data_IF_939793507757
#
_entry.id   IF_939793507757
#
_cell.length_a   1.000
_cell.length_b   1.000
_cell.length_c   1.000
_cell.angle_alpha   90.00
_cell.angle_beta   90.00
_cell.angle_gamma   90.00
#
_symmetry.space_group_name_H-M   'P 1'
#
loop_
_entity.id
_entity.type
_entity.pdbx_description
1 polymer ?
#
# COMPACT_ATOMS: atom_id res chain seq x y z
N UNK A 1 -33.29 2.79 26.11
CA UNK A 1 -31.77 3.68 25.78
C UNK A 1 -30.70 3.38 26.87
N UNK A 2 -30.56 3.96 28.03
CA UNK A 2 -29.71 3.87 29.12
C UNK A 2 -28.78 2.06 29.10
N UNK A 3 -29.64 1.31 28.99
CA UNK A 3 -29.32 -0.54 29.09
C UNK A 3 -27.86 -0.55 27.83
N UNK A 4 -28.47 -0.09 26.57
CA UNK A 4 -28.28 -0.17 25.50
C UNK A 4 -26.66 0.27 25.19
N UNK A 5 -27.00 1.98 26.01
CA UNK A 5 -26.09 2.78 25.74
C UNK A 5 -24.72 1.81 26.77
N UNK A 6 -24.65 1.47 28.12
CA UNK A 6 -24.08 0.60 28.95
C UNK A 6 -23.45 -0.54 28.32
N UNK A 7 -24.43 -1.62 27.43
CA UNK A 7 -23.53 -2.69 26.68
C UNK A 7 -22.84 -1.81 25.94
N UNK A 8 -22.90 -1.03 24.89
CA UNK A 8 -22.17 -0.58 23.83
C UNK A 8 -20.89 0.13 24.53
N UNK A 9 -21.10 0.43 25.58
CA UNK A 9 -19.83 1.30 26.29
C UNK A 9 -19.11 -0.26 27.28
N UNK A 10 -19.37 -0.92 27.73
CA UNK A 10 -18.96 -2.22 28.15
C UNK A 10 -18.36 -3.36 27.11
N UNK A 11 -18.95 -3.07 25.65
CA UNK A 11 -17.97 -3.88 24.67
C UNK A 11 -17.20 -2.93 24.00
N UNK A 12 -16.67 -1.88 23.93
CA UNK A 12 -15.72 -1.05 23.62
C UNK A 12 -14.65 -0.95 25.11
N UNK A 13 -15.04 -1.13 26.11
CA UNK A 13 -14.14 -1.20 27.45
C UNK A 13 -13.73 -2.63 27.80
N UNK A 14 -14.32 -3.53 26.74
CA UNK A 14 -13.98 -5.02 26.35
C UNK A 14 -12.89 -5.16 25.13
N UNK A 15 -13.12 -3.93 24.30
CA UNK A 15 -11.50 -4.67 23.68
C UNK A 15 -10.20 -4.87 23.63
N UNK A 16 -9.83 -5.54 23.36
CA UNK A 16 -8.03 -5.83 23.69
C UNK A 16 -8.04 -4.92 22.99
N UNK A 17 -6.57 -3.74 23.11
CA UNK A 17 -5.79 -3.52 21.90
C UNK A 17 -5.85 -4.03 20.87
N UNK A 18 -6.49 -4.21 19.23
CA UNK A 18 -6.21 -4.70 18.20
C UNK A 18 -4.71 -4.28 17.67
N UNK A 19 -4.06 -5.05 17.64
CA UNK A 19 -2.62 -5.04 17.12
C UNK A 19 -3.00 -4.93 15.67
N UNK A 20 -3.77 -3.54 15.00
CA UNK A 20 -3.88 -3.80 13.20
C UNK A 20 -2.03 -3.97 12.91
N UNK A 21 -1.88 -5.21 12.70
CA UNK A 21 -0.03 -5.37 12.05
C UNK A 21 -0.15 -4.54 10.23
N UNK A 22 0.79 -3.78 10.59
CA UNK A 22 0.60 -2.83 8.82
C UNK A 22 1.20 -4.45 7.97
N UNK A 23 0.60 -4.64 6.74
CA UNK A 23 1.50 -4.98 5.81
C UNK A 23 2.54 -4.62 5.53
N UNK A 24 3.56 -5.90 5.31
CA UNK A 24 4.48 -5.67 4.73
C UNK A 24 5.21 -5.05 3.57
N UNK A 25 6.17 -4.04 3.54
CA UNK A 25 6.01 -3.24 2.58
C UNK A 25 7.65 -3.02 2.38
N UNK A 26 8.76 -3.21 1.28
CA UNK A 26 10.06 -2.37 1.00
C UNK A 26 10.00 -1.59 -0.13
N UNK A 27 11.24 -0.68 -0.10
CA UNK A 27 10.84 0.08 -0.84
C UNK A 27 12.69 0.42 -1.42
N UNK A 28 12.22 0.11 -2.80
CA UNK A 28 13.40 -0.04 -3.44
C UNK A 28 13.37 0.81 -4.75
N UNK A 29 14.95 1.72 -4.48
CA UNK A 29 15.14 2.80 -5.69
C UNK A 29 16.23 2.41 -5.86
N UNK A 30 16.20 2.81 -7.71
CA UNK A 30 17.14 2.26 -8.52
C UNK A 30 17.56 3.42 -9.56
N UNK A 31 18.29 3.58 -10.31
CA UNK A 31 18.71 4.63 -10.72
C UNK A 31 20.12 3.79 -11.97
N UNK A 32 20.21 4.14 -13.29
CA UNK A 32 20.55 3.43 -13.99
C UNK A 32 21.34 4.76 -14.69
N UNK A 33 22.58 3.98 -14.82
CA UNK A 33 23.93 5.13 -15.45
C UNK A 33 24.65 4.53 -16.24
N UNK A 34 24.38 4.62 -17.82
CA UNK A 34 25.03 3.59 -18.75
C UNK A 34 24.88 1.90 -18.46
N UNK A 35 26.16 1.33 -18.20
CA UNK A 35 26.51 0.13 -17.61
C UNK A 35 26.65 -0.16 -15.99
N UNK A 36 26.33 1.15 -15.25
CA UNK A 36 25.91 0.67 -14.33
C UNK A 36 24.13 0.94 -13.51
N UNK A 37 23.88 0.14 -12.35
CA UNK A 37 22.76 0.66 -11.15
C UNK A 37 23.27 0.71 -10.40
N UNK A 38 22.71 1.79 -9.51
CA UNK A 38 22.85 2.25 -8.52
C UNK A 38 21.50 1.72 -7.69
N UNK A 39 21.56 1.85 -6.35
CA UNK A 39 20.25 1.02 -5.83
C UNK A 39 20.56 1.48 -4.22
N UNK A 40 19.20 1.91 -3.96
CA UNK A 40 18.93 1.68 -2.23
C UNK A 40 17.55 1.36 -2.29
N UNK A 41 17.99 0.41 -0.80
CA UNK A 41 16.84 -0.48 -0.52
C UNK A 41 16.81 -0.53 1.19
N UNK A 42 15.17 -0.02 1.56
CA UNK A 42 15.27 0.11 2.83
C UNK A 42 14.10 -0.69 3.09
N UNK A 43 13.90 -1.54 3.73
CA UNK A 43 13.52 -2.78 4.50
C UNK A 43 13.26 -2.69 5.92
N UNK A 44 12.06 -2.91 6.15
CA UNK A 44 11.37 -2.40 7.62
C UNK A 44 12.63 -3.42 8.62
N UNK A 45 13.19 -3.32 9.42
CA UNK A 45 13.75 -4.13 10.74
C UNK A 45 12.80 -4.64 11.30
N UNK A 46 11.89 -4.56 11.74
CA UNK A 46 10.73 -5.73 12.20
C UNK A 46 10.78 -7.17 11.45
N UNK A 47 10.44 -6.82 9.83
CA UNK A 47 10.32 -8.33 8.97
C UNK A 47 12.00 -8.63 8.62
N UNK A 48 12.97 -8.15 8.74
CA UNK A 48 13.99 -8.37 8.65
C UNK A 48 14.30 -9.41 9.98
N UNK A 49 13.89 -8.85 11.21
CA UNK A 49 13.97 -9.60 12.25
C UNK A 49 12.91 -10.87 12.13
N UNK A 50 12.02 -11.01 12.20
CA UNK A 50 10.93 -12.46 11.69
C UNK A 50 11.98 -12.99 10.49
N UNK A 51 12.62 -12.58 9.38
CA UNK A 51 13.67 -13.69 8.36
C UNK A 51 14.65 -14.05 8.97
N UNK A 52 15.62 -13.07 9.77
CA UNK A 52 16.80 -13.50 10.16
C UNK A 52 17.54 -13.51 11.60
N UNK A 53 16.07 -13.23 12.77
CA UNK A 53 16.46 -12.73 13.86
C UNK A 53 17.62 -11.92 14.39
N UNK A 54 17.32 -10.51 14.07
CA UNK A 54 18.23 -9.33 14.82
C UNK A 54 18.46 -9.36 15.77
N UNK A 55 16.72 -9.54 16.61
CA UNK A 55 17.19 -9.53 17.95
C UNK A 55 17.95 -10.21 18.96
N UNK A 56 19.55 -10.16 19.21
CA UNK A 56 20.09 -11.38 19.86
C UNK A 56 19.55 -11.90 21.21
N UNK A 57 19.00 -10.56 22.16
CA UNK A 57 18.88 -10.87 23.27
C UNK A 57 17.26 -11.32 23.68
N UNK A 58 16.53 -11.55 22.48
CA UNK A 58 15.20 -11.78 22.51
C UNK A 58 14.10 -10.43 23.38
N UNK A 59 14.77 -9.61 23.83
CA UNK A 59 14.31 -8.41 24.39
C UNK A 59 12.75 -7.97 23.56
N UNK A 60 12.70 -8.09 22.78
CA UNK A 60 11.72 -7.47 21.53
C UNK A 60 11.72 -5.86 21.37
N UNK A 61 12.97 -5.22 21.89
CA UNK A 61 13.80 -4.38 20.83
C UNK A 61 14.76 -4.02 20.21
N UNK A 62 14.93 -3.17 19.29
CA UNK A 62 16.10 -3.72 18.21
C UNK A 62 16.60 -2.33 18.07
N UNK A 63 18.26 -3.14 18.59
CA UNK A 63 18.94 -1.47 19.29
C UNK A 63 19.97 -1.85 17.99
N UNK A 64 20.26 -1.13 17.68
CA UNK A 64 21.49 -0.40 16.82
C UNK A 64 22.87 -1.39 16.93
N UNK A 65 23.08 -1.95 17.90
CA UNK A 65 24.39 -2.94 18.17
C UNK A 65 24.13 -4.24 17.18
N UNK A 66 22.67 -4.71 17.73
CA UNK A 66 22.34 -5.75 17.06
C UNK A 66 22.35 -5.97 15.44
N UNK A 67 21.02 -4.54 15.27
CA UNK A 67 21.24 -4.49 13.72
C UNK A 67 22.94 -4.46 12.91
N UNK A 68 24.01 -3.49 13.84
CA UNK A 68 25.08 -3.73 13.17
C UNK A 68 25.83 -4.97 13.37
N UNK A 69 25.68 -5.95 13.87
CA UNK A 69 26.41 -7.10 13.99
C UNK A 69 26.09 -7.71 13.09
N UNK A 70 24.57 -7.59 12.30
CA UNK A 70 23.83 -8.28 11.40
C UNK A 70 24.58 -8.04 10.15
N UNK A 71 25.19 -7.07 9.96
CA UNK A 71 25.21 -6.70 8.79
C UNK A 71 25.41 -6.97 7.46
N UNK A 72 26.51 -8.35 7.41
CA UNK A 72 26.67 -9.58 6.44
C UNK A 72 25.30 -10.30 6.32
N UNK A 73 24.55 -10.66 7.74
CA UNK A 73 23.52 -11.39 7.53
C UNK A 73 22.33 -10.96 6.39
N UNK A 74 22.23 -9.47 6.74
CA UNK A 74 21.12 -8.96 6.18
C UNK A 74 21.70 -8.68 4.63
N UNK A 75 23.13 -8.17 4.38
CA UNK A 75 23.48 -8.00 2.81
C UNK A 75 23.11 -9.39 2.08
N UNK A 76 23.55 -10.29 2.80
CA UNK A 76 23.52 -12.00 2.02
C UNK A 76 22.09 -12.27 1.93
N UNK A 77 20.93 -12.08 3.05
CA UNK A 77 19.67 -12.40 2.77
C UNK A 77 18.95 -11.70 1.69
N UNK A 78 19.21 -10.08 1.48
CA UNK A 78 18.72 -9.34 0.65
C UNK A 78 19.78 -9.65 -1.28
N UNK A 79 20.07 -9.46 -1.08
CA UNK A 79 21.19 -9.70 -2.19
C UNK A 79 20.95 -11.27 -2.81
N UNK A 80 20.88 -12.39 -2.11
CA UNK A 80 19.99 -13.57 -2.37
C UNK A 80 18.56 -13.82 -3.18
N UNK A 81 17.98 -12.41 -2.90
CA UNK A 81 16.35 -12.16 -3.31
C UNK A 81 15.90 -10.81 -4.49
N UNK A 82 17.23 -10.29 -4.83
CA UNK A 82 17.27 -9.50 -5.88
C UNK A 82 17.95 -9.87 -7.20
N UNK A 83 17.86 -10.26 -8.08
CA UNK A 83 18.18 -10.82 -9.48
C UNK A 83 17.92 -9.27 -10.47
N UNK A 84 19.17 -8.73 -10.68
CA UNK A 84 19.69 -7.26 -11.41
C UNK A 84 19.88 -8.20 -13.21
N UNK A 85 18.83 -8.34 -14.25
CA UNK A 85 19.47 -8.81 -15.54
C UNK A 85 19.41 -7.30 -16.23
N UNK A 86 21.00 -6.88 -17.20
CA UNK A 86 20.26 -6.29 -17.92
C UNK A 86 21.01 -6.73 -19.71
N UNK A 87 19.98 -6.40 -20.15
CA UNK A 87 20.31 -7.18 -21.84
C UNK A 87 20.57 -8.78 -21.30
N UNK A 88 19.80 -9.63 -21.09
CA UNK A 88 19.66 -11.26 -20.57
C UNK A 88 20.91 -11.48 -19.97
N UNK A 89 22.08 -10.50 -18.82
CA UNK A 89 23.14 -10.76 -18.58
C UNK A 89 23.16 -10.77 -17.32
N UNK A 90 23.37 -11.16 -16.14
CA UNK A 90 22.92 -10.94 -14.68
C UNK A 90 24.06 -9.63 -14.43
N UNK A 91 23.80 -8.62 -13.36
CA UNK A 91 24.52 -7.67 -13.17
C UNK A 91 24.93 -8.22 -11.22
N UNK A 92 25.93 -8.50 -11.32
CA UNK A 92 26.24 -8.81 -9.59
C UNK A 92 26.30 -7.09 -8.99
N UNK A 93 25.09 -7.04 -8.24
CA UNK A 93 24.98 -6.60 -7.20
C UNK A 93 25.67 -6.88 -5.99
N UNK A 94 26.52 -5.28 -5.17
CA UNK A 94 27.35 -5.42 -3.88
C UNK A 94 26.87 -4.18 -3.12
N UNK A 95 26.82 -4.76 -1.88
CA UNK A 95 26.06 -3.33 -0.61
C UNK A 95 27.18 -2.73 -0.58
N UNK A 96 27.23 -1.25 -0.47
CA UNK A 96 28.38 -0.44 -0.46
C UNK A 96 28.00 0.58 0.98
N UNK A 97 27.13 0.78 1.40
CA UNK A 97 26.65 1.05 2.27
C UNK A 97 25.65 0.70 3.33
N UNK A 98 25.57 0.19 4.54
CA UNK A 98 24.58 0.26 5.35
C UNK A 98 23.93 1.23 6.43
N UNK A 99 22.88 1.97 5.99
CA UNK A 99 22.05 3.12 7.22
C UNK A 99 20.80 2.47 7.72
N UNK A 100 20.43 3.10 8.50
CA UNK A 100 19.11 2.82 8.89
C UNK A 100 18.09 4.11 9.31
N UNK A 101 17.07 4.30 8.50
CA UNK A 101 16.11 5.98 8.85
C UNK A 101 14.84 4.95 9.36
N UNK A 102 14.22 6.45 9.62
CA UNK A 102 12.56 6.28 9.91
C UNK A 102 12.04 6.78 8.60
N UNK A 103 10.62 5.38 8.30
CA UNK A 103 9.75 5.58 7.63
C UNK A 103 8.12 5.92 8.28
N UNK A 104 7.41 6.03 8.09
CA UNK A 104 5.79 6.29 8.49
C UNK A 104 5.40 5.34 9.79
N UNK A 105 6.07 4.06 9.61
CA UNK A 105 5.59 2.82 10.54
C UNK A 105 6.87 2.30 11.25
N UNK A 106 7.93 2.72 11.41
CA UNK A 106 8.93 2.12 11.92
C UNK A 106 10.47 2.67 11.34
N UNK A 107 11.00 1.91 12.06
CA UNK A 107 12.94 1.90 11.45
C UNK A 107 13.13 0.74 10.44
N UNK A 108 13.87 1.21 9.74
CA UNK A 108 14.32 0.32 8.20
C UNK A 108 15.25 0.91 7.97
N UNK A 109 16.17 -0.32 7.72
CA UNK A 109 17.77 -1.06 7.15
C UNK A 109 17.66 -0.71 5.43
N UNK A 110 18.76 0.55 5.51
CA UNK A 110 19.12 1.16 4.40
C UNK A 110 20.23 0.56 3.76
N UNK A 111 19.65 -0.07 2.38
CA UNK A 111 21.01 -0.92 1.96
C UNK A 111 21.56 -0.37 1.00
N UNK A 112 22.46 1.03 0.48
CA UNK A 112 23.00 1.21 -0.88
C UNK A 112 23.79 0.47 -1.35
N UNK A 113 23.44 -0.30 -2.44
CA UNK A 113 24.31 -1.09 -3.01
C UNK A 113 24.42 -0.56 -5.08
N UNK A 114 25.49 -0.50 -5.52
CA UNK A 114 25.84 -1.04 -6.87
C UNK A 114 25.56 -2.34 -7.65
N UNK A 115 25.28 -2.04 -8.88
CA UNK A 115 25.34 -3.45 -9.85
C UNK A 115 26.11 -2.93 -11.11
N UNK A 116 27.21 -3.51 -11.20
CA UNK A 116 27.79 -3.58 -12.78
C UNK A 116 27.64 -4.64 -13.69
N UNK A 117 27.31 -4.02 -14.64
CA UNK A 117 26.88 -4.59 -15.94
C UNK A 117 27.77 -4.98 -16.75
N UNK A 118 27.81 -5.45 -17.53
CA UNK A 118 28.68 -5.75 -18.59
C UNK A 118 28.70 -4.81 -20.38
N UNK A 119 27.80 -4.06 -20.08
CA UNK A 119 27.20 -3.36 -21.26
C UNK A 119 25.98 -2.22 -20.68
N UNK A 120 26.21 -1.44 -21.49
CA UNK A 120 25.09 -0.44 -21.92
C UNK A 120 23.57 -1.24 -21.51
N UNK A 121 23.02 -0.59 -20.76
CA UNK A 121 21.89 -1.22 -19.58
C UNK A 121 20.74 -1.01 -21.10
N UNK A 122 19.81 -1.48 -21.90
CA UNK A 122 18.95 -1.11 -22.84
C UNK A 122 17.17 -1.80 -22.61
N UNK A 123 17.67 -3.11 -21.65
CA UNK A 123 16.54 -3.37 -20.72
C UNK A 123 16.79 -4.12 -19.79
N UNK A 124 16.34 -3.67 -18.54
CA UNK A 124 16.86 -3.96 -17.04
C UNK A 124 15.22 -4.95 -16.71
N UNK A 125 15.74 -6.01 -16.57
CA UNK A 125 14.83 -6.85 -15.56
C UNK A 125 14.92 -7.00 -14.07
N UNK A 126 13.99 -6.78 -13.22
CA UNK A 126 14.29 -6.58 -11.68
C UNK A 126 13.37 -8.00 -11.39
N UNK A 127 13.71 -8.74 -10.84
CA UNK A 127 13.26 -9.74 -10.33
C UNK A 127 13.41 -9.93 -8.67
N UNK A 128 12.24 -9.63 -7.97
CA UNK A 128 12.43 -9.26 -6.29
C UNK A 128 11.81 -10.81 -5.86
N UNK A 129 12.36 -11.18 -4.60
CA UNK A 129 11.72 -12.08 -3.73
C UNK A 129 11.84 -11.85 -2.46
N UNK A 130 11.98 -11.06 -2.20
CA UNK A 130 12.25 -10.51 -0.84
C UNK A 130 10.55 -10.99 0.20
N UNK A 131 10.86 -11.79 1.53
CA UNK A 131 10.04 -11.76 2.09
C UNK A 131 8.67 -12.96 1.47
N UNK A 132 8.57 -13.36 0.27
CA UNK A 132 7.29 -13.87 -0.19
C UNK A 132 7.21 -15.12 0.22
N UNK A 133 8.20 -15.38 1.08
CA UNK A 133 8.54 -17.24 1.38
C UNK A 133 7.83 -16.93 3.31
N UNK A 134 7.70 -15.90 4.10
CA UNK A 134 7.40 -15.21 4.86
C UNK A 134 6.05 -14.55 5.07
N UNK A 135 5.87 -13.71 4.43
CA UNK A 135 4.43 -12.55 4.49
C UNK A 135 4.52 -13.23 2.94
N UNK A 136 3.28 -13.95 2.55
CA UNK A 136 2.48 -13.70 1.00
C UNK A 136 1.80 -12.45 0.88
N UNK A 137 1.70 -11.38 1.67
CA UNK A 137 1.14 -10.25 1.42
C UNK A 137 2.27 -9.15 1.23
N UNK A 138 3.04 -9.56 1.42
CA UNK A 138 4.55 -8.34 1.04
C UNK A 138 4.38 -8.02 -0.25
N UNK A 139 4.79 -6.69 -0.06
CA UNK A 139 5.18 -5.94 -1.40
C UNK A 139 6.27 -5.30 -1.37
N UNK A 140 7.01 -5.20 -2.85
CA UNK A 140 8.44 -4.66 -3.08
C UNK A 140 8.14 -3.34 -3.65
N UNK A 141 8.25 -2.24 -3.06
CA UNK A 141 7.96 -1.11 -4.33
C UNK A 141 8.96 -0.42 -5.15
N UNK A 142 8.98 -0.33 -6.36
CA UNK A 142 10.12 0.12 -7.09
C UNK A 142 9.90 1.37 -7.49
N UNK A 143 10.92 2.33 -7.27
CA UNK A 143 11.01 3.51 -8.30
C UNK A 143 12.65 3.06 -9.05
N UNK A 144 12.05 3.25 -10.31
CA UNK A 144 13.22 3.25 -11.15
C UNK A 144 13.78 4.66 -11.98
N UNK A 145 14.97 5.08 -12.08
CA UNK A 145 15.06 6.48 -12.77
C UNK A 145 16.10 6.11 -13.52
N UNK A 146 15.82 6.98 -14.58
CA UNK A 146 16.64 6.25 -16.09
C UNK A 146 16.64 7.88 -17.30
N UNK A 147 18.06 8.41 -17.27
CA UNK A 147 17.76 9.64 -18.03
C UNK A 147 16.65 10.49 -18.25
N UNK A 148 16.58 10.62 -16.66
CA UNK A 148 15.85 11.65 -16.46
C UNK A 148 13.98 11.47 -16.30
N UNK A 149 13.91 9.79 -16.68
CA UNK A 149 12.35 9.69 -16.43
C UNK A 149 12.31 8.84 -15.14
N UNK A 150 11.12 8.76 -14.17
CA UNK A 150 11.03 7.90 -13.64
C UNK A 150 9.74 6.82 -14.19
N UNK A 151 9.94 5.52 -13.62
CA UNK A 151 8.90 4.22 -13.73
C UNK A 151 9.18 3.99 -12.27
N UNK A 152 7.71 3.11 -11.97
CA UNK A 152 7.45 2.92 -10.82
C UNK A 152 7.06 1.19 -11.58
N UNK A 153 6.91 0.87 -10.10
CA UNK A 153 6.19 -0.98 -10.50
C UNK A 153 6.17 -1.82 -8.50
N UNK A 154 5.34 -2.31 -8.74
CA UNK A 154 4.99 -3.40 -7.45
C UNK A 154 5.31 -4.74 -7.79
N UNK A 155 6.27 -5.31 -6.75
CA UNK A 155 6.25 -7.02 -6.94
C UNK A 155 5.59 -7.56 -5.99
N UNK A 156 5.04 -8.56 -6.52
CA UNK A 156 4.38 -9.08 -5.69
C UNK A 156 4.60 -10.98 -5.52
N UNK A 157 3.89 -11.62 -4.89
CA UNK A 157 4.49 -12.87 -4.97
C UNK A 157 4.01 -13.77 -5.94
N UNK A 158 2.92 -13.32 -6.79
CA UNK A 158 2.22 -13.22 -8.23
C UNK A 158 2.86 -13.12 -9.10
N UNK A 159 3.37 -11.78 -8.92
CA UNK A 159 4.18 -10.97 -9.76
C UNK A 159 6.14 -10.30 -9.49
N UNK A 160 6.80 -11.07 -9.43
CA UNK A 160 7.97 -10.91 -8.74
C UNK A 160 8.89 -10.61 -9.87
N UNK A 161 8.46 -10.74 -11.18
CA UNK A 161 9.52 -9.71 -12.08
C UNK A 161 8.64 -8.98 -12.64
N UNK A 162 9.44 -7.67 -13.06
CA UNK A 162 9.01 -6.51 -14.15
C UNK A 162 10.49 -6.13 -15.16
N UNK A 163 10.01 -5.91 -16.28
CA UNK A 163 10.95 -5.75 -17.16
C UNK A 163 10.67 -4.36 -17.34
N UNK A 164 11.83 -3.57 -17.70
CA UNK A 164 12.09 -2.22 -18.01
C UNK A 164 12.81 -1.78 -19.33
N UNK A 165 11.96 -1.36 -20.01
CA UNK A 165 12.34 -0.91 -21.54
C UNK A 165 12.80 0.50 -21.58
N UNK A 166 14.27 0.53 -22.05
CA UNK A 166 14.88 1.73 -22.00
C UNK A 166 14.22 3.12 -22.98
N UNK A 167 13.88 2.07 -24.23
CA UNK A 167 13.60 2.45 -25.62
C UNK A 167 11.96 2.92 -25.47
N UNK A 168 11.13 3.99 -24.95
CA UNK A 168 9.92 4.33 -25.65
C UNK A 168 9.11 4.16 -24.72
N UNK A 169 8.19 5.71 -24.07
CA UNK A 169 7.27 5.69 -22.96
C UNK A 169 5.73 5.29 -24.17
N UNK A 170 5.34 4.36 -23.34
CA UNK A 170 3.96 4.20 -23.47
C UNK A 170 3.11 4.44 -22.44
N UNK A 171 2.94 5.32 -22.19
CA UNK A 171 2.03 6.05 -21.38
C UNK A 171 0.28 5.63 -21.37
N UNK A 172 0.13 4.97 -22.59
CA UNK A 172 -1.27 4.39 -22.59
C UNK A 172 -0.88 2.72 -21.77
N UNK A 173 0.17 2.49 -22.23
CA UNK A 173 0.83 0.54 -21.12
C UNK A 173 0.74 1.47 -19.74
N UNK A 174 1.42 2.20 -19.25
CA UNK A 174 1.36 3.03 -17.72
C UNK A 174 0.13 3.06 -17.05
N UNK A 175 -1.06 3.81 -18.04
CA UNK A 175 -2.27 3.88 -17.50
C UNK A 175 -3.34 2.32 -17.21
N UNK A 176 -2.72 1.81 -18.56
CA UNK A 176 -3.46 0.62 -18.29
C UNK A 176 -3.22 -0.70 -17.04
N UNK A 177 -1.68 -0.21 -16.74
CA UNK A 177 -1.28 -1.27 -16.14
C UNK A 177 -1.66 -0.35 -14.47
N UNK A 178 -1.66 1.05 -14.09
CA UNK A 178 -2.21 1.42 -12.79
C UNK A 178 -3.95 1.01 -12.92
N UNK A 179 -4.86 0.94 -13.92
CA UNK A 179 -6.13 0.82 -14.48
C UNK A 179 -6.61 -0.83 -13.72
N UNK A 180 -5.11 -1.62 -14.23
CA UNK A 180 -5.16 -3.36 -14.04
C UNK A 180 -4.66 -3.18 -12.22
N UNK A 181 -3.92 -2.93 -11.68
CA UNK A 181 -3.14 -2.94 -10.61
C UNK A 181 -4.18 -2.42 -9.96
N UNK A 182 -5.11 -1.39 -9.89
CA UNK A 182 -6.38 -0.47 -9.30
C UNK A 182 -7.25 -1.89 -8.61
N UNK A 183 -7.66 -2.49 -10.18
CA UNK A 183 -8.79 -3.69 -10.48
C UNK A 183 -7.79 -4.57 -9.06
N UNK A 184 -7.34 -5.25 -9.68
CA UNK A 184 -6.73 -6.59 -9.32
C UNK A 184 -6.51 -6.05 -7.21
N UNK A 185 -6.23 -4.87 -7.37
CA UNK A 185 -5.83 -4.16 -5.56
C UNK A 185 -7.62 -4.36 -5.00
N UNK A 186 -8.64 -3.76 -5.31
CA UNK A 186 -9.80 -3.94 -4.89
C UNK A 186 -10.22 -5.54 -4.96
N UNK A 187 -9.80 -5.86 -5.86
CA UNK A 187 -10.20 -8.03 -5.99
C UNK A 187 -9.53 -8.94 -4.99
N UNK A 188 -8.25 -8.31 -4.14
CA UNK A 188 -7.82 -8.73 -3.20
C UNK A 188 -7.82 -8.67 -1.67
N UNK A 189 -8.51 -7.23 -1.56
CA UNK A 189 -8.97 -6.67 -0.35
C UNK A 189 -10.20 -6.98 -0.04
N UNK A 190 -10.29 -8.19 1.21
CA UNK A 190 -11.71 -8.20 1.48
C UNK A 190 -12.41 -7.33 1.85
N UNK A 191 -11.86 -6.50 2.66
CA UNK A 191 -12.20 -5.32 3.40
C UNK A 191 -12.02 -4.09 2.39
N UNK A 192 -12.04 -4.38 1.24
CA UNK A 192 -12.63 -3.19 -0.11
C UNK A 192 -13.91 -3.61 -0.44
N UNK A 193 -14.25 -4.85 -0.38
CA UNK A 193 -15.38 -5.47 -1.07
C UNK A 193 -16.62 -5.59 -0.18
N UNK A 194 -16.06 -5.98 0.92
CA UNK A 194 -16.78 -5.51 2.16
C UNK A 194 -17.67 -4.22 2.39
N UNK A 195 -16.39 -3.51 2.54
CA UNK A 195 -17.26 -2.26 2.41
C UNK A 195 -17.62 -1.44 1.02
N UNK A 196 -17.45 -2.14 -0.05
CA UNK A 196 -18.38 -1.44 -1.36
C UNK A 196 -19.51 -2.30 -1.26
N UNK A 197 -19.39 -3.33 -0.20
CA UNK A 197 -21.07 -4.28 -0.32
C UNK A 197 -21.85 -3.75 0.80
N UNK A 198 -20.94 -3.20 1.91
CA UNK A 198 -22.13 -2.56 2.88
C UNK A 198 -22.62 -1.14 2.51
N UNK A 199 -21.54 -0.70 1.25
CA UNK A 199 -21.93 1.02 1.04
C UNK A 199 -23.53 0.42 0.08
N UNK A 200 -23.58 -0.60 -0.76
CA UNK A 200 -24.15 -0.41 -1.74
C UNK A 200 -26.00 -1.30 -1.38
N UNK A 201 -25.27 -2.01 -0.24
CA UNK A 201 -26.52 -3.17 0.23
C UNK A 201 -27.90 -2.18 0.43
N UNK A 202 -27.83 -1.31 1.31
CA UNK A 202 -29.13 0.17 1.33
C UNK A 202 -29.43 0.52 0.10
N UNK A 203 -28.59 0.68 -0.88
CA UNK A 203 -28.75 1.04 -2.10
C UNK A 203 -30.33 0.26 -3.01
N UNK A 204 -30.15 -1.30 -2.85
CA UNK A 204 -30.88 -2.15 -3.31
C UNK A 204 -31.77 -3.06 -2.28
N UNK A 205 -31.54 -2.85 -0.91
CA UNK A 205 -32.27 -3.57 0.24
C UNK A 205 -32.08 -2.40 1.42
N UNK A 206 -33.58 -2.00 1.57
CA UNK A 206 -33.80 -1.10 2.83
C UNK A 206 -34.55 -2.33 4.09
N UNK A 207 -34.28 -1.60 5.11
CA UNK A 207 -34.45 -2.78 6.25
C UNK A 207 -35.84 -2.33 6.58
N UNK A 208 -36.86 -2.19 6.61
CA UNK A 208 -38.00 -2.00 6.73
C UNK A 208 -39.08 -2.82 7.82
N UNK A 209 -39.31 -1.90 8.92
CA UNK A 209 -40.39 -2.90 9.85
C UNK A 209 -39.75 -4.31 10.37
N UNK A 210 -38.00 -4.25 10.64
CA UNK A 210 -37.55 -5.30 10.65
C UNK A 210 -37.05 -6.77 9.21
N UNK A 211 -37.61 -6.19 8.45
CA UNK A 211 -37.70 -7.15 7.38
C UNK A 211 -36.92 -6.24 5.91
N UNK A 212 -36.00 -7.33 5.72
CA UNK A 212 -35.45 -6.77 4.13
C UNK A 212 -36.06 -6.84 3.03
N UNK A 213 -36.63 -5.55 2.62
CA UNK A 213 -37.32 -5.34 1.42
C UNK A 213 -36.49 -4.48 0.08
N UNK A 214 -37.10 -5.25 -0.98
CA UNK A 214 -36.26 -4.35 -2.24
C UNK A 214 -36.45 -2.97 -2.15
N UNK A 215 -35.23 -2.37 -2.39
CA UNK A 215 -35.50 -0.84 -2.94
C UNK A 215 -36.49 -1.11 -4.46
N UNK A 216 -37.33 0.15 -4.87
CA UNK A 216 -37.67 0.60 -5.23
C UNK A 216 -37.94 0.60 -6.67
N UNK A 217 -37.89 1.92 -7.97
CA UNK A 217 -37.42 1.28 -8.75
C UNK A 217 -36.38 1.19 -9.32
N UNK A 218 -36.20 0.17 -10.41
CA UNK A 218 -34.34 -0.10 -10.78
C UNK A 218 -33.99 1.06 -10.96
N UNK A 219 -34.07 2.03 -12.22
CA UNK A 219 -33.85 3.70 -12.24
C UNK A 219 -33.54 4.88 -11.13
N UNK A 220 -33.96 4.41 -9.81
CA UNK A 220 -33.94 4.99 -8.60
C UNK A 220 -32.60 4.40 -7.50
N UNK A 221 -32.57 3.27 -7.92
CA UNK A 221 -31.33 2.42 -7.34
C UNK A 221 -30.09 2.76 -8.29
N UNK A 222 -30.44 2.78 -9.09
CA UNK A 222 -29.17 3.19 -10.30
C UNK A 222 -28.27 4.26 -9.91
N UNK A 223 -29.69 5.37 -10.28
CA UNK A 223 -29.12 6.80 -9.38
C UNK A 223 -28.61 6.87 -8.17
N UNK A 224 -29.02 6.40 -7.14
CA UNK A 224 -28.21 6.13 -5.93
C UNK A 224 -27.19 5.37 -5.98
N UNK A 225 -26.88 4.50 -7.11
CA UNK A 225 -25.35 4.06 -6.50
C UNK A 225 -24.47 4.82 -7.21
N UNK A 226 -25.10 5.17 -8.27
CA UNK A 226 -24.47 5.97 -9.38
C UNK A 226 -23.69 7.22 -8.44
N UNK A 227 -24.54 7.91 -7.75
CA UNK A 227 -24.10 9.20 -7.04
C UNK A 227 -23.38 8.51 -5.74
N UNK A 228 -23.67 7.51 -5.30
CA UNK A 228 -22.61 7.58 -4.07
C UNK A 228 -21.04 6.57 -4.28
N UNK A 229 -21.44 6.09 -5.79
CA UNK A 229 -19.94 6.00 -6.08
C UNK A 229 -19.13 6.86 -7.05
N UNK A 230 -19.76 7.81 -7.35
CA UNK A 230 -19.14 9.31 -8.28
C UNK A 230 -18.83 10.23 -6.71
N UNK A 231 -19.56 10.10 -5.66
CA UNK A 231 -18.99 11.34 -4.58
C UNK A 231 -18.10 10.15 -3.56
N UNK A 232 -17.74 8.65 -3.98
CA UNK A 232 -16.83 8.60 -3.03
C UNK A 232 -15.17 8.35 -3.81
N UNK A 233 -15.62 8.57 -5.37
CA UNK A 233 -14.74 8.68 -6.39
C UNK A 233 -14.07 9.89 -5.88
N UNK A 234 -14.69 11.23 -6.49
CA UNK A 234 -14.41 12.38 -6.10
C UNK A 234 -13.76 12.76 -5.05
N UNK A 235 -13.54 12.36 -3.67
CA UNK A 235 -13.78 12.56 -2.65
C UNK A 235 -12.41 11.05 -2.23
N UNK A 236 -11.70 10.20 -3.01
CA UNK A 236 -11.28 9.64 -2.47
C UNK A 236 -9.68 9.93 -3.66
N UNK A 237 -9.96 10.45 -5.03
CA UNK A 237 -9.41 10.95 -5.54
C UNK A 237 -8.59 12.44 -5.22
N UNK A 238 -9.26 13.16 -4.68
CA UNK A 238 -9.27 14.72 -4.25
C UNK A 238 -8.37 14.41 -2.90
N UNK A 239 -8.09 13.53 -1.91
CA UNK A 239 -7.59 12.43 -0.91
C UNK A 239 -6.17 12.39 -1.40
N UNK A 240 -5.92 11.64 -1.92
CA UNK A 240 -4.96 11.25 -3.10
C UNK A 240 -4.25 11.96 -3.33
N UNK A 241 -4.47 12.78 -4.09
CA UNK A 241 -3.80 13.81 -4.81
C UNK A 241 -3.51 14.83 -3.75
N UNK A 242 -3.96 15.29 -2.70
CA UNK A 242 -3.09 15.53 -1.89
C UNK A 242 -2.30 15.37 -0.89
N UNK A 243 -2.38 14.02 -0.59
CA UNK A 243 -1.30 13.29 -0.21
C UNK A 243 -0.31 12.71 -0.71
N UNK A 244 -0.42 12.77 -2.32
CA UNK A 244 0.96 11.78 -2.99
C UNK A 244 1.61 13.79 -3.43
N UNK A 245 0.96 14.80 -3.63
CA UNK A 245 1.70 16.33 -3.68
C UNK A 245 2.43 16.40 -2.12
N UNK A 246 2.35 15.82 -0.88
CA UNK A 246 3.06 15.74 -0.44
C UNK A 246 1.72 17.16 0.48
N UNK A 247 1.07 17.95 0.10
CA UNK A 247 0.46 18.26 0.85
C UNK A 247 -0.38 18.46 2.24
N UNK A 248 -0.35 17.11 2.64
CA UNK A 248 -0.95 16.85 3.80
C UNK A 248 -0.25 15.22 3.98
N UNK A 249 0.26 15.46 5.15
CA UNK A 249 0.65 13.77 5.79
C UNK A 249 -0.17 13.32 6.97
N UNK A 250 -0.64 12.05 7.08
CA UNK A 250 -1.19 11.86 8.16
C UNK A 250 -0.69 10.79 8.27
N UNK A 251 -0.49 9.99 9.59
CA UNK A 251 0.06 8.99 10.30
C UNK A 251 -0.87 7.67 9.42
N UNK A 252 -0.14 6.70 9.43
CA UNK A 252 -0.93 5.72 8.79
C UNK A 252 -1.33 4.94 10.41
N UNK A 253 -0.95 4.70 10.75
CA UNK A 253 -1.83 3.85 12.19
C UNK A 253 -3.22 4.76 12.00
N UNK A 254 -3.52 6.14 12.18
CA UNK A 254 -4.70 6.67 12.03
C UNK A 254 -5.44 6.58 11.30
N UNK A 255 -4.90 6.96 10.15
CA UNK A 255 -5.81 6.56 8.84
C UNK A 255 -6.63 4.79 8.48
N UNK A 256 -5.75 3.90 8.67
CA UNK A 256 -5.88 2.75 8.75
C UNK A 256 -7.46 2.62 9.95
N UNK A 257 -6.83 2.89 11.40
CA UNK A 257 -8.31 2.57 12.21
C UNK A 257 -9.15 3.34 11.90
N UNK A 258 -8.61 4.21 11.16
CA UNK A 258 -10.61 4.97 11.06
C UNK A 258 -11.07 4.43 9.75
N UNK A 259 -10.32 4.14 8.55
CA UNK A 259 -11.10 3.37 7.41
C UNK A 259 -11.49 1.96 8.31
N UNK A 260 -10.90 1.14 9.57
CA UNK A 260 -11.64 0.01 9.67
C UNK A 260 -12.83 0.42 10.40
N UNK A 261 -12.78 1.65 11.06
CA UNK A 261 -13.49 2.49 11.92
C UNK A 261 -15.18 2.98 11.04
N UNK A 262 -14.65 3.11 9.85
CA UNK A 262 -15.47 3.88 8.56
C UNK A 262 -16.54 2.35 8.19
N UNK A 263 -16.11 1.39 7.93
CA UNK A 263 -16.46 -0.20 7.71
C UNK A 263 -17.38 -0.42 8.75
N UNK A 264 -17.60 -0.28 10.11
CA UNK A 264 -18.24 -0.79 11.27
C UNK A 264 -18.92 0.37 10.91
N UNK A 265 -18.81 1.22 11.24
CA UNK A 265 -20.09 2.57 11.31
C UNK A 265 -21.21 2.42 9.66
N UNK A 266 -20.45 2.02 8.81
CA UNK A 266 -21.06 1.77 7.78
C UNK A 266 -22.34 0.24 7.64
N UNK A 267 -21.61 -0.83 8.13
CA UNK A 267 -22.39 -2.10 8.88
C UNK A 267 -23.44 -1.85 10.14
N UNK A 268 -23.07 -0.87 10.60
CA UNK A 268 -24.11 -0.40 11.42
C UNK A 268 -25.20 0.36 10.87
N UNK A 269 -24.82 1.44 10.49
CA UNK A 269 -26.18 1.81 9.57
C UNK A 269 -26.95 1.20 8.29
N UNK A 270 -26.19 0.28 8.26
CA UNK A 270 -27.54 -0.73 7.50
C UNK A 270 -27.91 -1.72 7.94
N UNK A 271 -27.74 -1.47 9.51
CA UNK A 271 -28.61 -2.41 10.67
C UNK A 271 -29.43 -1.32 11.20
N UNK A 272 -29.30 0.20 11.22
CA UNK A 272 -30.36 1.00 11.63
C UNK A 272 -30.10 2.20 10.45
N UNK A 273 -30.95 1.82 9.59
CA UNK A 273 -31.53 2.72 8.49
C UNK A 273 -31.43 4.44 8.62
N UNK A 274 -32.25 5.10 9.59
CA UNK A 274 -32.75 5.99 10.46
C UNK A 274 -31.45 6.85 10.56
N UNK A 275 -30.25 6.27 10.41
CA UNK A 275 -28.62 7.52 10.97
C UNK A 275 -28.55 7.51 9.77
N UNK A 276 -28.69 6.92 8.09
CA UNK A 276 -27.99 7.12 7.18
C UNK A 276 -28.99 7.83 6.05
N UNK A 277 -29.59 9.24 6.58
CA UNK A 277 -30.79 9.63 5.51
C UNK A 277 -29.86 10.13 4.24
N UNK A 278 -28.52 10.73 4.45
CA UNK A 278 -27.74 11.37 3.26
C UNK A 278 -26.62 10.58 2.80
N UNK A 279 -27.00 9.37 2.19
CA UNK A 279 -25.97 8.34 1.74
C UNK A 279 -24.48 8.80 0.85
N UNK A 280 -24.73 10.24 0.36
CA UNK A 280 -23.96 10.30 -0.74
C UNK A 280 -22.73 11.23 -0.13
N UNK A 281 -23.08 11.99 1.07
CA UNK A 281 -22.29 12.74 1.84
C UNK A 281 -21.35 11.90 2.75
N UNK A 282 -21.71 10.73 3.49
CA UNK A 282 -21.33 10.12 4.17
C UNK A 282 -20.08 9.49 3.23
N UNK A 283 -20.63 8.63 1.88
CA UNK A 283 -19.70 8.18 1.18
C UNK A 283 -18.54 9.25 0.66
N UNK A 284 -18.98 9.93 0.77
CA UNK A 284 -17.74 10.96 0.13
C UNK A 284 -16.87 11.69 1.61
N UNK A 285 -17.37 11.83 2.63
CA UNK A 285 -17.16 11.12 4.16
C UNK A 285 -15.71 10.52 4.43
N UNK A 286 -16.15 9.23 4.19
CA UNK A 286 -15.55 7.66 3.62
C UNK A 286 -14.47 7.91 2.92
N UNK A 287 -14.21 8.12 1.49
CA UNK A 287 -14.09 8.60 0.26
C UNK A 287 -12.68 9.87 1.22
N UNK A 288 -13.10 10.47 1.19
CA UNK A 288 -12.07 11.43 2.46
C UNK A 288 -11.11 10.70 2.57
N UNK A 289 -11.53 9.89 3.85
CA UNK A 289 -10.46 9.14 4.82
C UNK A 289 -9.58 8.39 4.29
N UNK A 290 -10.61 6.92 2.84
CA UNK A 290 -10.37 5.91 2.07
C UNK A 290 -8.59 6.42 1.60
N UNK A 291 -8.94 7.60 0.90
CA UNK A 291 -7.77 8.36 -0.17
C UNK A 291 -6.41 8.50 0.72
N UNK A 292 -6.34 8.21 1.95
CA UNK A 292 -4.94 8.66 2.38
C UNK A 292 -4.18 7.42 2.95
N UNK A 293 -5.09 6.28 2.88
CA UNK A 293 -4.67 4.70 3.02
C UNK A 293 -3.58 4.51 2.43
N UNK A 294 -4.01 4.95 0.72
CA UNK A 294 -2.80 4.43 -0.49
C UNK A 294 -1.64 5.81 -0.40
N UNK A 295 -1.87 6.45 0.32
CA UNK A 295 -1.01 7.75 0.04
C UNK A 295 0.16 7.44 0.91
N UNK A 296 0.30 7.11 1.90
CA UNK A 296 1.72 6.92 2.72
C UNK A 296 2.62 6.19 2.00
N UNK A 297 2.06 5.11 1.39
CA UNK A 297 3.27 4.31 0.64
C UNK A 297 3.54 4.89 -0.86
N UNK A 298 2.68 6.03 -1.35
CA UNK A 298 3.26 6.92 -2.49
C UNK A 298 4.70 7.76 -2.08
N UNK A 299 4.03 8.59 -1.17
CA UNK A 299 4.85 10.12 0.13
C UNK A 299 6.44 8.61 -0.33
N UNK A 300 6.11 7.76 0.81
CA UNK A 300 7.20 7.26 1.15
C UNK A 300 8.18 6.62 -0.10
N UNK A 301 7.24 6.48 -1.13
CA UNK A 301 8.65 6.23 -2.96
C UNK A 301 9.02 7.11 -3.27
N UNK A 302 8.95 8.38 -2.99
CA UNK A 302 9.75 9.64 -3.10
C UNK A 302 9.01 10.35 -4.85
N UNK A 303 8.34 9.52 -5.27
CA UNK A 303 7.97 10.00 -6.66
C UNK A 303 8.43 11.74 -6.69
N UNK A 304 9.11 12.08 -7.78
CA UNK A 304 9.60 13.39 -8.72
C UNK A 304 8.14 13.91 -8.00
N UNK A 305 7.70 15.12 -7.91
CA UNK A 305 6.59 15.72 -8.09
C UNK A 305 5.50 16.76 -9.40
N UNK A 306 6.88 16.98 -10.26
CA UNK A 306 7.01 17.35 -11.59
C UNK A 306 6.19 15.91 -12.54
N UNK A 307 5.96 15.29 -11.90
CA UNK A 307 5.17 14.00 -12.92
C UNK A 307 3.74 13.42 -12.45
N UNK A 308 3.55 14.43 -11.41
CA UNK A 308 2.01 14.17 -11.40
C UNK A 308 1.57 15.90 -11.45
N UNK A 309 2.10 16.15 -12.28
CA UNK A 309 1.46 17.60 -13.12
C UNK A 309 1.11 17.03 -14.20
N UNK A 310 0.02 16.64 -14.61
CA UNK A 310 -0.52 16.53 -16.26
C UNK A 310 -2.06 17.65 -16.36
#
# INVERSE_FOLDING_TARGET
MVKRLMLLIATLLLSLPAWAHKPSDSYLSLSVQNDRVEGQWDIALRDLNDAIGLDADGNGELTWGEVRGKHSEISAYALSRLTLTANQQTCPAQIVEHLIDRHTDGAYAVLRFRADCSKAVEQLVVEYHLLFDIDAQHKGLLRLTQGGQTSTAIFSQESPSREFSVAGRSYRHEIIQFVHEGTWHIWLGFDHVLFLLALLLPAVMVRRDNRWQAAGEFSAVCWNVLSIVTAFTVAHSLTLSLAALDIIRLPSRLVESTIAASVVLAGLGNLYPTMMSRRWMIAFGFGLIHGFGFAAVLTDLGLPQDSLLV
#
